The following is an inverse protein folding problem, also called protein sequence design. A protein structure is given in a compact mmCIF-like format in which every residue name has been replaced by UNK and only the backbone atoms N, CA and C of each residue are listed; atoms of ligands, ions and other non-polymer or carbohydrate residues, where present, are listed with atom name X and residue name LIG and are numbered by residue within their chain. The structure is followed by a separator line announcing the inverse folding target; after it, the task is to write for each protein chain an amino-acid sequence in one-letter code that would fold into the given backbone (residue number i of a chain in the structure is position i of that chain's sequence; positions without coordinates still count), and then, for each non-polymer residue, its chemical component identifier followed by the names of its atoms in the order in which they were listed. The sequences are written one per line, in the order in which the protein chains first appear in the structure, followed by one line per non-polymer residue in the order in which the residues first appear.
data_IF_253234097681
#
_entry.id   IF_253234097681
#
_cell.length_a   1.000
_cell.length_b   1.000
_cell.length_c   1.000
_cell.angle_alpha   90.00
_cell.angle_beta   90.00
_cell.angle_gamma   90.00
#
_symmetry.space_group_name_H-M   'P 1'
#
loop_
_entity.id
_entity.type
_entity.pdbx_description
1 polymer ?
#
# COMPACT_ATOMS: atom_id res chain seq x y z
N UNK A 1 -8.25 -29.29 -32.73
CA UNK A 1 -7.78 -28.12 -32.11
C UNK A 1 -7.55 -28.04 -30.86
N UNK A 2 -6.33 -27.41 -31.13
CA UNK A 2 -5.46 -27.44 -29.44
C UNK A 2 -6.14 -26.12 -28.52
N UNK A 3 -6.59 -26.76 -27.54
CA UNK A 3 -7.24 -25.47 -26.56
C UNK A 3 -6.43 -25.27 -25.60
N UNK A 4 -5.59 -24.80 -25.94
CA UNK A 4 -4.11 -24.59 -24.78
C UNK A 4 -4.73 -22.76 -24.09
N UNK A 5 -5.61 -22.66 -23.26
CA UNK A 5 -5.31 -21.48 -22.48
C UNK A 5 -4.62 -21.06 -21.45
N UNK A 6 -3.75 -19.78 -21.40
CA UNK A 6 -3.25 -19.62 -19.86
C UNK A 6 -3.54 -18.17 -19.40
N UNK A 7 -3.40 -17.88 -18.68
CA UNK A 7 -4.05 -17.03 -17.21
C UNK A 7 -2.26 -16.01 -16.95
N UNK A 8 -2.23 -14.91 -16.82
CA UNK A 8 -1.48 -14.01 -16.12
C UNK A 8 -1.94 -13.55 -14.83
N UNK A 9 -1.96 -13.42 -13.66
CA UNK A 9 -2.15 -12.90 -12.98
C UNK A 9 -1.29 -12.25 -12.18
N UNK A 10 -1.67 -10.63 -12.00
CA UNK A 10 -0.78 -9.71 -10.91
C UNK A 10 -0.68 -10.01 -9.30
N UNK A 11 -0.08 -9.90 -8.64
CA UNK A 11 0.17 -10.30 -7.53
C UNK A 11 -0.90 -9.20 -6.25
N UNK A 12 -0.14 -8.51 -6.12
CA UNK A 12 -0.89 -7.09 -5.17
C UNK A 12 -2.37 -6.69 -5.56
N UNK A 13 -3.19 -6.52 -5.11
CA UNK A 13 -4.62 -6.62 -5.59
C UNK A 13 -5.54 -7.49 -6.18
N UNK A 14 -4.91 -8.78 -6.36
CA UNK A 14 -4.70 -9.67 -7.34
C UNK A 14 -5.26 -10.67 -6.35
N UNK A 15 -4.10 -11.81 -6.10
CA UNK A 15 -3.83 -12.52 -5.33
C UNK A 15 -3.76 -12.44 -3.71
N UNK A 16 -2.92 -11.40 -3.18
CA UNK A 16 -2.93 -11.12 -1.97
C UNK A 16 -3.00 -9.57 -1.67
N UNK A 17 -3.90 -9.34 -0.37
CA UNK A 17 -4.72 -8.09 0.11
C UNK A 17 -3.64 -7.17 0.77
N UNK A 18 -2.75 -6.69 -0.58
CA UNK A 18 -1.79 -5.96 0.28
C UNK A 18 -1.87 -4.49 0.85
N UNK A 19 -3.32 -3.64 0.57
CA UNK A 19 -3.58 -2.16 0.77
C UNK A 19 -3.27 -2.29 1.88
N UNK A 20 -4.49 -2.91 2.86
CA UNK A 20 -4.41 -2.70 4.37
C UNK A 20 -2.99 -2.46 4.85
N UNK A 21 -1.82 -3.10 4.24
CA UNK A 21 -0.72 -3.01 5.23
C UNK A 21 -0.07 -1.63 4.53
N UNK A 22 -0.28 -1.42 3.17
CA UNK A 22 -0.01 0.09 2.45
C UNK A 22 -0.80 1.43 3.47
N UNK A 23 -1.96 1.20 3.78
CA UNK A 23 -2.80 1.86 4.54
C UNK A 23 -1.97 2.29 5.93
N UNK A 24 -1.51 1.05 6.61
CA UNK A 24 -1.29 1.11 8.10
C UNK A 24 0.31 1.67 8.43
N UNK A 25 1.01 1.80 7.29
CA UNK A 25 2.14 2.08 7.19
C UNK A 25 2.40 3.66 6.69
N UNK A 26 1.00 3.91 5.81
CA UNK A 26 1.09 5.51 5.43
C UNK A 26 0.64 6.55 6.81
N UNK A 27 -0.44 5.67 7.61
CA UNK A 27 -0.90 6.57 8.37
C UNK A 27 -0.03 6.69 9.82
N UNK A 28 0.92 5.21 10.08
CA UNK A 28 2.01 5.38 10.86
C UNK A 28 2.63 6.22 10.57
N UNK A 29 3.72 6.38 9.39
CA UNK A 29 4.62 7.38 9.42
C UNK A 29 3.95 8.72 9.23
N UNK A 30 2.75 9.10 8.38
CA UNK A 30 2.18 10.44 8.48
C UNK A 30 1.73 11.06 10.26
N UNK A 31 1.55 10.34 10.77
CA UNK A 31 1.49 10.19 12.24
C UNK A 31 2.61 11.21 13.10
N UNK A 32 3.93 10.28 12.88
CA UNK A 32 5.23 11.05 12.72
C UNK A 32 5.62 12.34 13.08
N UNK A 33 4.88 13.05 11.58
CA UNK A 33 4.89 13.96 11.13
C UNK A 33 3.51 15.23 11.81
N UNK A 34 2.57 14.41 12.78
CA UNK A 34 1.40 15.47 13.03
C UNK A 34 0.20 15.43 12.47
N UNK A 35 0.18 14.30 11.10
CA UNK A 35 -0.64 14.57 9.92
C UNK A 35 -1.57 13.50 10.56
N UNK A 36 -3.01 13.48 10.99
CA UNK A 36 -3.63 12.18 11.34
C UNK A 36 -4.26 11.77 9.68
N UNK A 37 -4.21 10.27 9.74
CA UNK A 37 -4.78 10.34 8.23
C UNK A 37 -5.91 8.34 8.98
N UNK A 38 -7.14 8.89 7.96
CA UNK A 38 -8.73 8.20 8.34
C UNK A 38 -8.40 6.96 7.03
N UNK A 39 -8.61 6.09 7.58
CA UNK A 39 -9.14 4.71 6.73
C UNK A 39 -9.59 5.24 5.66
N UNK A 40 -10.74 5.79 5.87
CA UNK A 40 -12.12 6.28 4.65
C UNK A 40 -11.75 7.75 4.27
N UNK A 41 -10.18 8.46 4.70
CA UNK A 41 -10.02 9.55 3.68
C UNK A 41 -8.62 8.39 2.86
N UNK A 42 -7.97 7.42 2.81
CA UNK A 42 -6.87 7.00 2.64
C UNK A 42 -7.80 5.85 1.18
N UNK A 43 -8.68 5.63 1.82
CA UNK A 43 -9.43 4.90 0.69
C UNK A 43 -10.14 5.43 -0.33
N UNK A 44 -10.75 6.77 0.19
CA UNK A 44 -11.99 7.08 -0.68
C UNK A 44 -10.88 8.52 -1.44
N UNK A 45 -9.28 8.67 -1.02
CA UNK A 45 -8.97 10.05 -1.56
C UNK A 45 -7.39 9.46 -1.98
N UNK A 46 -6.46 8.63 -1.51
CA UNK A 46 -5.12 9.29 -1.45
C UNK A 46 -4.65 7.07 -1.65
N UNK A 47 -5.45 6.19 -2.06
CA UNK A 47 -5.50 5.04 -2.28
C UNK A 47 -4.75 5.06 -3.64
N UNK A 48 -4.85 6.37 -4.44
CA UNK A 48 -4.75 6.39 -5.95
C UNK A 48 -3.18 7.24 -5.88
N UNK A 49 -2.47 7.66 -5.32
CA UNK A 49 -1.74 8.05 -5.48
C UNK A 49 -0.21 7.24 -4.70
N UNK A 50 0.89 7.40 -5.53
CA UNK A 50 2.16 6.84 -4.87
C UNK A 50 2.39 7.12 -3.84
N UNK A 51 3.41 6.80 -3.16
CA UNK A 51 3.92 7.49 -1.61
C UNK A 51 4.48 8.99 -1.67
N UNK A 52 5.18 9.18 -3.39
CA UNK A 52 6.04 10.40 -2.72
C UNK A 52 4.50 11.43 -3.33
N UNK A 53 3.83 11.18 -3.82
CA UNK A 53 2.37 12.35 -4.19
C UNK A 53 2.04 12.17 -2.87
N UNK A 54 1.69 11.16 -1.93
CA UNK A 54 1.26 11.14 -0.66
C UNK A 54 2.06 11.95 0.34
N UNK A 55 3.54 12.02 -0.01
CA UNK A 55 4.26 12.79 0.96
C UNK A 55 3.94 14.13 0.30
N UNK A 56 4.31 14.32 -0.78
CA UNK A 56 3.82 15.93 -1.42
C UNK A 56 2.41 16.67 -0.87
N UNK A 57 2.12 16.02 -1.37
CA UNK A 57 0.44 16.74 -0.87
C UNK A 57 0.43 16.54 0.57
N UNK A 58 0.54 15.82 1.55
CA UNK A 58 0.39 15.85 2.69
C UNK A 58 1.09 16.45 3.84
N UNK A 59 2.87 16.67 3.56
CA UNK A 59 4.18 17.09 4.21
C UNK A 59 4.16 18.66 3.33
N UNK A 60 4.41 19.72 4.23
CA UNK A 60 4.37 20.76 4.23
C UNK A 60 6.08 21.06 3.48
N UNK A 61 7.00 20.73 4.80
CA UNK A 61 8.54 20.73 4.89
C UNK A 61 8.98 19.73 3.16
N UNK A 62 9.29 20.02 2.41
CA UNK A 62 9.73 19.42 1.49
C UNK A 62 11.58 18.58 1.30
N UNK A 63 11.67 19.01 2.21
CA UNK A 63 12.85 18.49 3.06
C UNK A 63 12.92 17.14 3.37
N UNK A 64 11.73 16.99 4.19
CA UNK A 64 10.85 15.42 5.38
C UNK A 64 10.61 14.60 4.22
N UNK A 65 10.35 15.29 3.03
CA UNK A 65 9.57 14.35 2.31
C UNK A 65 10.12 12.73 1.46
N UNK A 66 11.34 12.64 1.77
CA UNK A 66 12.23 11.75 1.17
C UNK A 66 12.71 10.79 2.23
N UNK A 67 12.80 11.45 3.62
CA UNK A 67 12.66 10.80 4.50
C UNK A 67 11.61 9.94 4.78
N UNK A 68 10.29 10.84 4.70
CA UNK A 68 9.36 10.20 5.05
C UNK A 68 8.72 9.07 4.27
N UNK A 69 8.92 8.67 2.79
CA UNK A 69 8.57 8.18 2.01
C UNK A 69 9.56 6.75 1.89
N UNK A 70 11.00 6.92 2.17
CA UNK A 70 11.66 5.99 2.51
C UNK A 70 11.33 4.95 4.04
N UNK A 71 11.27 5.96 5.00
CA UNK A 71 10.39 5.17 6.06
C UNK A 71 9.26 4.06 6.68
N UNK A 72 8.16 4.88 5.49
CA UNK A 72 6.89 4.54 5.16
C UNK A 72 7.19 3.35 4.31
N UNK A 73 8.19 2.74 3.47
CA UNK A 73 8.65 1.63 2.37
C UNK A 73 9.31 0.57 3.31
N UNK A 74 9.94 1.16 4.61
CA UNK A 74 10.73 0.12 5.55
C UNK A 74 9.51 -0.11 6.16
N UNK A 75 8.65 0.66 6.67
CA UNK A 75 7.74 -0.11 7.91
C UNK A 75 6.50 -1.04 6.91
N UNK A 76 6.79 -0.72 5.69
CA UNK A 76 5.73 -1.64 4.45
C UNK A 76 6.24 -3.15 4.68
N UNK A 77 7.47 -2.65 4.33
CA UNK A 77 8.30 -4.29 4.47
C UNK A 77 8.29 -5.45 5.79
N UNK A 78 8.60 -4.02 6.64
CA UNK A 78 7.86 -5.05 8.13
C UNK A 78 7.19 -5.76 8.11
N UNK A 79 5.75 -5.06 8.19
CA UNK A 79 4.23 -5.52 7.98
C UNK A 79 4.24 -6.78 7.23
N UNK A 80 5.07 -6.54 5.40
CA UNK A 80 5.15 -7.69 5.12
C UNK A 80 5.71 -9.06 5.40
N UNK A 81 6.48 -8.91 6.02
CA UNK A 81 7.64 -9.96 6.94
C UNK A 81 7.03 -10.68 8.03
N UNK A 82 6.13 -10.17 8.59
CA UNK A 82 5.02 -10.29 9.79
C UNK A 82 4.12 -11.21 9.52
N UNK A 83 3.64 -10.90 7.80
CA UNK A 83 3.02 -11.76 6.97
C UNK A 83 1.67 -10.85 6.27
N UNK A 84 0.99 -11.39 5.41
CA UNK A 84 -0.10 -10.88 4.59
C UNK A 84 -1.02 -11.94 4.62
N UNK A 85 -2.04 -11.35 4.52
CA UNK A 85 -3.53 -11.57 4.84
C UNK A 85 -3.74 -12.18 3.22
N UNK A 86 -4.03 -13.29 2.68
CA UNK A 86 -4.54 -13.94 1.36
C UNK A 86 -6.14 -12.96 1.59
N UNK A 87 -6.12 -12.93 -0.17
CA UNK A 87 -8.09 -12.32 -0.63
C UNK A 87 -8.51 -13.84 -0.03
N UNK A 88 -9.48 -13.85 1.17
CA UNK A 88 -10.34 -15.11 0.84
C UNK A 88 -10.53 -15.78 -0.52
N UNK A 89 -10.88 -15.27 -1.40
CA UNK A 89 -11.05 -15.72 -2.21
C UNK A 89 -10.42 -15.57 -3.44
N UNK A 90 -8.94 -14.99 -3.19
CA UNK A 90 -8.14 -14.64 -4.63
C UNK A 90 -7.61 -16.14 -4.90
N UNK A 91 -7.54 -17.35 -4.02
CA UNK A 91 -6.97 -18.77 -4.67
C UNK A 91 -7.56 -19.48 -4.88
N UNK A 92 -8.97 -19.10 -5.39
CA UNK A 92 -9.86 -20.23 -6.12
C UNK A 92 -10.50 -20.04 -7.38
N UNK A 93 -9.00 -19.46 -8.10
CA UNK A 93 -8.91 -19.33 -9.67
C UNK A 93 -7.31 -19.49 -9.94
N UNK A 94 -6.53 -20.26 -9.14
CA UNK A 94 -5.51 -20.97 -9.18
C UNK A 94 -5.58 -22.24 -9.05
#
# INVERSE_FOLDING_TARGET
MNTDRGVIFDMDGVLINSEPLHFLATQEILATYGVPMSEADYYGRYIVYSDWEIMELLLPDASARPAAAQAKSRRYLELVAAGIPPFPDGLQLL
#
